data_IF_876971085030
#
_entry.id   IF_876971085030
#
_cell.length_a   1.000
_cell.length_b   1.000
_cell.length_c   1.000
_cell.angle_alpha   90.00
_cell.angle_beta   90.00
_cell.angle_gamma   90.00
#
_symmetry.space_group_name_H-M   'P 1'
#
loop_
_entity.id
_entity.type
_entity.pdbx_description
1 polymer ?
#
# COMPACT_ATOMS: atom_id res chain seq x y z
N UNK A 1 -1.13 -13.10 8.18
CA UNK A 1 -1.93 -13.43 7.32
C UNK A 1 -2.88 -11.95 7.52
N UNK A 2 -3.70 -12.11 6.49
CA UNK A 2 -4.16 -10.51 5.86
C UNK A 2 -5.36 -10.62 6.91
N UNK A 3 -5.77 -9.46 7.10
CA UNK A 3 -6.71 -9.16 7.96
C UNK A 3 -8.68 -9.56 7.51
N UNK A 4 -9.14 -9.76 8.11
CA UNK A 4 -10.81 -10.24 7.66
C UNK A 4 -11.39 -8.76 6.59
N UNK A 5 -11.73 -9.24 5.74
CA UNK A 5 -12.02 -7.63 4.49
C UNK A 5 -10.85 -7.22 3.56
N UNK A 6 -9.34 -7.08 3.83
CA UNK A 6 -8.45 -6.74 3.24
C UNK A 6 -8.02 -6.69 1.65
N UNK A 7 -8.16 -6.38 0.99
CA UNK A 7 -8.06 -6.30 -0.20
C UNK A 7 -6.83 -6.75 -0.61
N UNK A 8 -6.85 -7.85 -1.73
CA UNK A 8 -5.25 -8.45 -1.82
C UNK A 8 -4.36 -7.40 -3.04
N UNK A 9 -3.29 -7.26 -2.95
CA UNK A 9 -2.31 -6.27 -3.56
C UNK A 9 -0.88 -7.26 -3.66
N UNK A 10 -0.44 -6.57 -4.93
CA UNK A 10 1.01 -7.23 -4.59
C UNK A 10 2.02 -5.27 -5.03
N UNK A 11 2.86 -5.80 -4.14
CA UNK A 11 4.19 -4.79 -3.91
C UNK A 11 4.46 -4.31 -5.74
N UNK A 12 4.08 -3.58 -6.76
CA UNK A 12 4.87 -3.13 -7.44
C UNK A 12 6.02 -2.23 -7.74
N UNK A 13 6.46 -1.26 -6.75
CA UNK A 13 7.96 -0.90 -6.72
C UNK A 13 7.55 -0.01 -5.16
N UNK A 14 8.49 -0.07 -4.92
CA UNK A 14 8.94 1.23 -3.43
C UNK A 14 9.84 2.29 -4.07
N UNK A 15 9.23 3.58 -3.72
CA UNK A 15 10.10 5.22 -4.34
C UNK A 15 10.32 5.61 -2.48
N UNK A 16 11.55 5.43 -2.38
CA UNK A 16 12.06 6.29 -1.04
C UNK A 16 11.77 7.89 -1.61
N UNK A 17 11.29 8.17 -0.56
CA UNK A 17 11.17 9.92 -0.56
C UNK A 17 11.20 11.01 0.65
N UNK A 18 12.31 10.64 1.06
CA UNK A 18 12.92 11.39 2.43
C UNK A 18 11.92 10.37 4.07
N UNK A 19 11.76 11.26 4.58
CA UNK A 19 10.52 10.54 5.95
C UNK A 19 9.77 9.71 5.67
N UNK A 20 9.58 9.35 4.01
CA UNK A 20 8.34 8.94 3.44
C UNK A 20 8.72 8.15 2.10
N UNK A 21 8.07 6.60 2.43
CA UNK A 21 8.24 6.05 1.08
C UNK A 21 7.00 5.79 0.55
N UNK A 22 6.97 5.86 -1.02
CA UNK A 22 5.59 5.68 -1.51
C UNK A 22 5.70 3.62 -2.07
N UNK A 23 4.76 3.43 -1.63
CA UNK A 23 5.35 1.36 -2.03
C UNK A 23 3.57 1.76 -2.63
N UNK A 24 4.05 1.46 -4.40
CA UNK A 24 2.92 1.14 -5.58
C UNK A 24 2.58 -0.30 -6.08
N UNK A 25 1.27 -0.24 -5.40
CA UNK A 25 0.50 -1.34 -5.28
C UNK A 25 -0.34 -1.69 -6.51
N UNK A 26 -0.46 -3.20 -7.33
CA UNK A 26 -1.92 -3.36 -7.73
C UNK A 26 -2.45 -4.64 -7.42
N UNK A 27 -3.94 -4.21 -7.77
CA UNK A 27 -4.67 -5.22 -7.15
C UNK A 27 -5.05 -6.19 -8.03
N UNK A 28 -6.08 -7.13 -7.92
CA UNK A 28 -6.09 -8.23 -8.87
C UNK A 28 -6.50 -8.33 -9.92
N UNK A 29 -6.67 -7.11 -10.45
CA UNK A 29 -7.20 -6.40 -12.00
C UNK A 29 -6.97 -5.65 -12.33
N UNK A 30 -5.54 -5.49 -12.03
CA UNK A 30 -4.23 -4.38 -12.31
C UNK A 30 -4.60 -3.16 -12.18
N UNK A 31 -5.48 -2.51 -10.81
CA UNK A 31 -6.19 -1.22 -10.37
C UNK A 31 -4.82 -1.00 -9.91
N UNK A 32 -4.00 0.51 -10.08
CA UNK A 32 -3.15 0.93 -9.15
C UNK A 32 -3.50 1.46 -8.10
N UNK A 33 -2.75 1.07 -6.88
CA UNK A 33 -2.94 1.69 -5.70
C UNK A 33 -1.70 1.81 -4.60
N UNK A 34 -1.49 3.56 -4.52
CA UNK A 34 -0.70 4.03 -3.66
C UNK A 34 -0.33 4.27 -2.24
N UNK A 35 0.30 3.80 -1.37
CA UNK A 35 0.28 3.66 -0.26
C UNK A 35 1.45 4.22 0.15
N UNK A 36 1.62 5.16 1.26
CA UNK A 36 2.66 6.16 1.59
C UNK A 36 2.84 5.48 3.05
N UNK A 37 4.17 5.17 3.28
CA UNK A 37 4.45 4.45 4.58
C UNK A 37 5.57 5.86 4.95
N UNK A 38 5.52 5.46 6.34
CA UNK A 38 6.45 6.42 6.83
C UNK A 38 8.12 5.72 6.97
N UNK A 39 9.22 6.14 6.65
CA UNK A 39 10.40 5.37 6.08
C UNK A 39 11.03 5.37 7.66
N UNK A 40 11.76 3.81 8.37
CA UNK A 40 11.74 4.03 9.62
C UNK A 40 13.21 4.58 9.52
N UNK A 41 14.14 4.78 10.35
CA UNK A 41 15.55 5.62 10.38
C UNK A 41 16.53 4.81 9.23
N UNK A 42 16.71 3.61 9.13
CA UNK A 42 16.95 2.74 8.76
C UNK A 42 16.53 2.42 7.19
N UNK A 43 15.32 2.92 6.65
CA UNK A 43 14.91 3.35 5.59
C UNK A 43 14.26 2.37 5.00
N UNK A 44 14.33 1.01 5.93
CA UNK A 44 13.65 -0.04 5.13
C UNK A 44 12.08 0.13 5.56
N UNK A 45 10.92 0.26 4.84
CA UNK A 45 9.85 -0.15 4.63
C UNK A 45 9.31 -1.73 5.28
N UNK A 46 9.82 -2.40 5.12
CA UNK A 46 9.78 -3.66 5.47
C UNK A 46 9.11 -4.56 4.79
N UNK A 47 8.43 -3.91 3.22
CA UNK A 47 8.29 -4.58 2.19
C UNK A 47 9.04 -4.51 1.25
N UNK A 48 9.09 -5.60 0.86
CA UNK A 48 10.03 -6.04 -0.71
C UNK A 48 9.05 -5.97 -2.10
N UNK A 49 9.47 -5.45 -3.50
CA UNK A 49 8.64 -5.73 -4.60
C UNK A 49 8.82 -7.27 -5.07
N UNK A 50 7.14 -7.55 -5.48
CA UNK A 50 6.69 -9.03 -5.68
C UNK A 50 5.79 -9.73 -4.80
N UNK A 51 6.01 -8.82 -3.19
CA UNK A 51 5.47 -9.30 -1.84
C UNK A 51 3.87 -9.58 -2.00
N UNK A 52 3.08 -9.90 -1.88
CA UNK A 52 1.64 -10.06 -2.02
C UNK A 52 1.12 -9.31 -0.06
N UNK A 53 0.42 -8.81 -0.22
CA UNK A 53 -0.53 -7.87 0.73
C UNK A 53 -1.60 -7.76 1.00
N UNK A 54 -2.19 -7.21 1.99
CA UNK A 54 -3.23 -7.29 2.49
C UNK A 54 -3.80 -5.45 2.61
N UNK A 55 -4.57 -4.68 1.73
CA UNK A 55 -4.88 -3.27 2.04
C UNK A 55 -5.88 -2.81 2.37
N UNK A 56 -6.41 -2.45 3.43
CA UNK A 56 -7.04 -2.52 4.83
C UNK A 56 -7.20 -0.67 4.92
N UNK A 57 -8.66 -0.15 5.27
CA UNK A 57 -8.84 1.06 5.44
C UNK A 57 -9.10 1.12 6.59
N UNK A 58 -9.14 2.81 7.81
CA UNK A 58 -9.46 2.66 8.81
C UNK A 58 -10.72 3.07 8.67
N UNK A 59 -11.90 2.75 9.54
CA UNK A 59 -13.42 3.00 9.57
C UNK A 59 -13.29 4.79 9.32
N UNK A 60 -13.88 4.86 7.99
CA UNK A 60 -14.58 6.44 7.58
C UNK A 60 -13.51 6.98 6.88
N UNK A 61 -12.29 6.11 6.74
CA UNK A 61 -11.12 6.98 5.53
C UNK A 61 -11.49 7.34 4.51
N UNK A 62 -12.60 5.89 3.91
CA UNK A 62 -12.77 5.70 2.45
C UNK A 62 -13.65 6.89 1.92
N UNK A 63 -13.76 7.77 1.11
CA UNK A 63 -14.41 8.39 -0.12
C UNK A 63 -15.00 8.21 -0.99
N UNK A 64 -16.13 8.28 -1.15
CA UNK A 64 -16.32 7.83 -2.58
C UNK A 64 -17.21 9.67 -3.23
N UNK A 65 -16.27 9.59 -4.69
CA UNK A 65 -16.18 10.75 -5.65
C UNK A 65 -17.93 10.66 -6.47
N UNK A 66 -18.33 11.85 -6.28
CA UNK A 66 -19.76 11.53 -7.47
C UNK A 66 -19.56 12.40 -8.37
N UNK A 67 -19.96 12.57 -9.77
CA UNK A 67 -19.89 13.20 -11.06
C UNK A 67 -20.68 14.93 -10.75
#
# INVERSE_FOLDING_TARGET
>A
GAAEGAIKARVASLVYFGTDTHCHLHLADGTEVVARLQSPADGESGLVQGQEVGITFVPGAAQRVEE
#
